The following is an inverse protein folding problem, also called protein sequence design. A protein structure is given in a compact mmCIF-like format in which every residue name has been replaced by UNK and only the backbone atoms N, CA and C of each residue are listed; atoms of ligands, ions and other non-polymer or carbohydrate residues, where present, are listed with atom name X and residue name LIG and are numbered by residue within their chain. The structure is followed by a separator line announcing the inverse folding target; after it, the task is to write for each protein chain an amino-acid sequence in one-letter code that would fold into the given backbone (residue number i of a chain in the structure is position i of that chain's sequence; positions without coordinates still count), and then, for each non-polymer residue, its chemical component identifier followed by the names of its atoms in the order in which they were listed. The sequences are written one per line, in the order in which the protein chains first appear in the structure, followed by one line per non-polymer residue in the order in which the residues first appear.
data_IF_852712700972
#
_entry.id   IF_852712700972
#
_cell.length_a   1.000
_cell.length_b   1.000
_cell.length_c   1.000
_cell.angle_alpha   90.00
_cell.angle_beta   90.00
_cell.angle_gamma   90.00
#
_symmetry.space_group_name_H-M   'P 1'
#
loop_
_entity.id
_entity.type
_entity.pdbx_description
1 polymer ?
#
# COMPACT_ATOMS: atom_id res chain seq x y z
N UNK A 1 24.98 26.57 -58.00
CA UNK A 1 23.68 25.77 -57.53
C UNK A 1 22.45 26.68 -57.42
N UNK A 2 21.68 25.72 -57.97
CA UNK A 2 20.43 25.79 -58.35
C UNK A 2 19.11 26.18 -57.06
N UNK A 3 18.29 27.66 -57.36
CA UNK A 3 17.69 27.99 -55.96
C UNK A 3 16.82 26.96 -55.59
N UNK A 4 16.33 25.78 -57.18
CA UNK A 4 15.50 25.00 -56.51
C UNK A 4 15.93 23.79 -55.52
N UNK A 5 17.80 23.91 -55.53
CA UNK A 5 18.24 22.95 -54.91
C UNK A 5 18.37 23.12 -53.32
N UNK A 6 18.22 24.17 -53.20
CA UNK A 6 18.40 24.85 -51.45
C UNK A 6 16.74 24.51 -51.29
N UNK A 7 15.70 25.14 -51.98
CA UNK A 7 14.52 24.71 -51.50
C UNK A 7 13.94 23.63 -51.36
N UNK A 8 13.95 22.32 -52.41
CA UNK A 8 14.32 21.33 -52.26
C UNK A 8 14.95 20.34 -50.74
N UNK A 9 15.98 21.29 -50.26
CA UNK A 9 17.02 20.41 -48.94
C UNK A 9 16.32 21.23 -47.85
N UNK A 10 15.53 22.28 -47.77
CA UNK A 10 14.93 23.39 -46.91
C UNK A 10 13.39 22.86 -46.31
N UNK A 11 13.08 22.33 -47.55
CA UNK A 11 11.93 21.38 -47.09
C UNK A 11 11.81 19.94 -46.65
N UNK A 12 12.98 19.33 -46.97
CA UNK A 12 13.38 17.99 -46.76
C UNK A 12 13.79 18.15 -44.46
N UNK A 13 14.15 19.10 -44.96
CA UNK A 13 15.11 19.47 -43.13
C UNK A 13 13.81 20.17 -42.50
N UNK A 14 13.34 20.82 -42.82
CA UNK A 14 11.44 20.76 -42.18
C UNK A 14 10.85 19.81 -42.42
N UNK A 15 10.75 18.71 -43.22
CA UNK A 15 10.06 17.83 -42.74
C UNK A 15 10.25 16.78 -42.02
N UNK A 16 11.74 16.56 -41.28
CA UNK A 16 12.62 16.18 -40.52
C UNK A 16 12.60 16.43 -39.73
N UNK A 17 12.02 17.62 -39.37
CA UNK A 17 12.34 18.42 -38.17
C UNK A 17 10.40 18.12 -37.37
N UNK A 18 9.52 18.71 -38.52
CA UNK A 18 8.15 17.94 -38.33
C UNK A 18 8.12 16.34 -37.67
N UNK A 19 8.71 15.64 -38.43
CA UNK A 19 8.74 13.98 -38.18
C UNK A 19 9.49 13.93 -36.56
N UNK A 20 10.42 14.79 -36.38
CA UNK A 20 11.11 14.66 -35.01
C UNK A 20 10.16 15.22 -33.61
N UNK A 21 9.36 16.49 -34.30
CA UNK A 21 8.62 16.80 -33.25
C UNK A 21 7.23 15.46 -33.03
N UNK A 22 6.73 15.08 -33.89
CA UNK A 22 5.41 14.59 -33.68
C UNK A 22 5.82 13.04 -33.45
N UNK A 23 6.70 12.43 -33.20
CA UNK A 23 7.15 11.07 -33.00
C UNK A 23 6.60 11.21 -31.18
N UNK A 24 5.47 10.34 -30.62
CA UNK A 24 5.39 10.53 -28.98
C UNK A 24 6.42 10.38 -28.59
N UNK A 25 6.82 11.27 -27.43
CA UNK A 25 7.94 10.63 -26.48
C UNK A 25 7.44 9.80 -25.81
N UNK A 26 7.78 8.55 -26.34
CA UNK A 26 7.16 7.25 -25.41
C UNK A 26 8.15 7.35 -24.21
N UNK A 27 7.80 8.16 -23.28
CA UNK A 27 8.30 7.67 -22.03
C UNK A 27 7.79 6.61 -21.21
N UNK A 28 9.19 5.58 -21.51
CA UNK A 28 8.88 4.76 -20.95
C UNK A 28 9.35 4.77 -19.47
N UNK A 29 8.14 5.39 -18.67
CA UNK A 29 7.95 5.03 -17.41
C UNK A 29 8.61 3.78 -16.69
N UNK A 30 9.37 3.79 -16.10
CA UNK A 30 10.39 2.70 -15.62
C UNK A 30 8.98 2.68 -13.92
N UNK A 31 8.64 1.20 -14.15
CA UNK A 31 7.64 0.73 -12.98
C UNK A 31 8.51 1.08 -11.51
N UNK A 32 7.77 1.61 -10.86
CA UNK A 32 8.57 1.78 -9.22
C UNK A 32 7.56 1.06 -8.40
N UNK A 33 7.96 1.01 -7.10
CA UNK A 33 7.13 -0.21 -6.47
C UNK A 33 7.23 0.47 -5.14
N UNK A 34 6.08 0.57 -4.15
CA UNK A 34 5.78 1.21 -2.89
C UNK A 34 5.99 -0.03 -1.83
N UNK A 35 6.75 -0.47 -1.18
CA UNK A 35 6.40 -1.49 0.02
C UNK A 35 6.26 -0.64 1.31
N UNK A 36 5.47 -1.22 2.36
CA UNK A 36 5.39 -0.91 3.77
C UNK A 36 5.23 -1.84 4.86
N UNK A 37 5.54 -2.01 5.93
CA UNK A 37 4.93 -2.58 6.89
C UNK A 37 4.32 -1.64 8.03
N UNK A 38 3.39 -2.01 8.86
CA UNK A 38 2.99 -1.94 10.08
C UNK A 38 3.43 -2.71 11.68
N UNK A 39 3.85 -2.02 12.31
CA UNK A 39 4.35 -2.53 13.77
C UNK A 39 3.72 -3.66 14.13
N UNK A 40 4.26 -5.17 14.29
CA UNK A 40 3.75 -6.07 15.02
C UNK A 40 2.44 -6.46 15.94
N UNK A 41 2.87 -5.16 16.49
CA UNK A 41 1.77 -5.38 17.69
C UNK A 41 0.29 -5.18 17.10
N UNK A 42 0.36 -4.66 16.14
CA UNK A 42 -0.99 -3.99 14.97
C UNK A 42 -1.66 -5.48 14.76
N UNK A 43 -3.12 -5.15 15.03
CA UNK A 43 -3.86 -6.81 14.16
C UNK A 43 -3.99 -6.42 12.85
N UNK A 44 -5.12 -7.30 12.23
CA UNK A 44 -5.67 -7.45 10.84
C UNK A 44 -6.26 -6.11 10.46
N UNK A 45 -7.48 -5.59 11.26
CA UNK A 45 -8.36 -4.77 11.15
C UNK A 45 -7.29 -3.30 10.99
N UNK A 46 -6.55 -2.77 11.94
CA UNK A 46 -6.06 -1.50 11.57
C UNK A 46 -5.00 -1.71 10.59
N UNK A 47 -4.61 -2.36 10.42
CA UNK A 47 -3.73 -3.04 8.79
C UNK A 47 -4.33 -2.74 7.10
N UNK A 48 -5.70 -3.08 7.81
CA UNK A 48 -6.54 -2.78 6.78
C UNK A 48 -6.85 -1.11 6.87
N UNK A 49 -6.91 -0.71 7.48
CA UNK A 49 -6.86 0.79 7.55
C UNK A 49 -5.66 1.54 7.27
N UNK A 50 -4.84 1.08 7.43
CA UNK A 50 -3.55 1.33 7.10
C UNK A 50 -2.99 1.31 5.51
N UNK A 51 -3.63 0.33 4.52
CA UNK A 51 -4.07 0.07 3.76
C UNK A 51 -4.57 1.19 2.80
N UNK A 52 -5.84 1.79 3.66
CA UNK A 52 -6.52 2.83 2.45
C UNK A 52 -5.47 3.95 2.66
N UNK A 53 -4.67 4.56 3.59
CA UNK A 53 -3.96 5.80 3.49
C UNK A 53 -2.64 5.34 3.04
N UNK A 54 -2.17 4.50 2.94
CA UNK A 54 -0.88 4.06 1.88
C UNK A 54 -1.61 4.05 0.60
N UNK A 55 -2.63 3.66 -0.06
CA UNK A 55 -3.06 3.55 -1.01
C UNK A 55 -4.03 4.99 -1.34
N UNK A 56 -4.11 5.99 -0.82
CA UNK A 56 -4.33 7.15 -1.00
C UNK A 56 -2.50 7.99 -1.06
N UNK A 57 -1.76 7.94 -0.30
CA UNK A 57 -0.38 7.95 -0.69
C UNK A 57 0.17 7.60 -2.36
N UNK A 58 -0.21 6.55 -2.48
CA UNK A 58 0.18 6.32 -3.68
C UNK A 58 -0.43 6.07 -5.03
N UNK A 59 -1.93 7.01 -5.06
CA UNK A 59 -2.92 7.56 -6.09
C UNK A 59 -2.27 8.94 -6.23
N UNK A 60 -1.58 9.66 -4.84
CA UNK A 60 -0.87 10.79 -5.46
C UNK A 60 0.06 11.26 -6.18
N UNK A 61 1.06 9.91 -5.67
CA UNK A 61 2.14 9.65 -6.25
C UNK A 61 2.18 9.32 -7.84
N UNK A 62 0.87 8.70 -8.01
CA UNK A 62 0.64 8.54 -9.28
C UNK A 62 -0.15 9.81 -10.67
N UNK A 63 -0.88 10.77 -9.63
CA UNK A 63 -1.55 11.75 -10.18
C UNK A 63 -1.34 13.09 -9.09
N UNK A 64 -0.13 13.32 -9.33
CA UNK A 64 0.57 14.53 -8.05
C UNK A 64 -0.55 15.91 -8.65
N UNK A 65 -0.82 16.03 -9.38
CA UNK A 65 -2.44 17.00 -10.20
C UNK A 65 -3.07 17.00 -9.34
N UNK A 66 -3.87 15.40 -8.00
CA UNK A 66 -5.09 15.36 -7.37
C UNK A 66 -4.03 15.79 -5.80
N UNK A 67 -2.90 16.42 -5.74
CA UNK A 67 -2.57 17.33 -4.64
C UNK A 67 -3.25 18.42 -4.22
N UNK A 68 -3.55 19.02 -2.60
CA UNK A 68 -4.07 20.72 -3.12
C UNK A 68 -2.81 20.84 -2.75
N UNK A 69 -3.39 22.61 -3.29
CA UNK A 69 -2.58 23.47 -3.28
C UNK A 69 -1.69 24.06 -2.11
N UNK A 70 -3.06 23.90 -0.78
CA UNK A 70 -2.53 24.47 0.42
C UNK A 70 -1.21 23.31 1.10
N UNK A 71 -0.95 22.04 0.35
CA UNK A 71 -0.70 20.85 0.81
C UNK A 71 0.89 20.80 0.14
N UNK A 72 1.16 21.72 -1.41
CA UNK A 72 2.39 21.53 -2.03
C UNK A 72 3.52 22.70 -1.10
N UNK A 73 2.83 23.62 -0.21
CA UNK A 73 4.43 24.35 0.56
C UNK A 73 5.36 24.88 -0.53
N UNK A 74 4.93 25.44 -1.80
CA UNK A 74 5.65 25.90 -3.18
C UNK A 74 6.31 25.15 -3.59
N UNK A 75 6.61 23.52 -3.44
CA UNK A 75 6.48 22.51 -4.28
C UNK A 75 6.17 22.50 -5.51
N UNK A 76 7.36 22.85 -6.40
CA UNK A 76 7.08 22.63 -7.91
C UNK A 76 6.77 21.31 -8.41
N UNK A 77 5.92 20.60 -8.10
CA UNK A 77 5.78 19.16 -8.42
C UNK A 77 4.43 18.76 -9.22
N UNK A 78 3.15 20.12 -9.57
CA UNK A 78 1.70 19.66 -10.13
C UNK A 78 2.04 19.20 -11.44
N UNK A 79 3.43 19.76 -12.37
CA UNK A 79 3.69 19.48 -13.54
C UNK A 79 4.62 18.60 -13.71
N UNK A 80 5.13 17.59 -12.58
CA UNK A 80 5.28 16.02 -12.69
C UNK A 80 4.38 15.36 -13.57
N UNK A 81 4.37 14.40 -14.52
CA UNK A 81 3.51 13.49 -14.74
C UNK A 81 4.32 12.37 -13.93
N UNK A 82 3.12 11.79 -13.48
CA UNK A 82 3.13 10.67 -12.10
C UNK A 82 3.71 9.37 -12.69
N UNK A 83 4.18 9.07 -12.23
CA UNK A 83 5.10 7.44 -12.28
C UNK A 83 4.61 6.36 -12.37
N UNK A 84 4.68 5.10 -12.96
CA UNK A 84 3.77 3.93 -12.80
C UNK A 84 4.06 3.46 -11.96
N UNK A 85 3.75 3.49 -10.23
CA UNK A 85 3.80 3.39 -9.27
C UNK A 85 2.66 2.25 -8.67
N UNK A 86 3.03 1.15 -8.10
CA UNK A 86 2.74 -0.26 -8.07
C UNK A 86 3.01 -0.78 -6.24
N UNK A 87 2.21 -0.73 -5.60
CA UNK A 87 1.92 -1.04 -4.36
C UNK A 87 1.76 -2.36 -4.17
N UNK A 88 3.21 -3.06 -3.39
CA UNK A 88 3.46 -4.11 -2.74
C UNK A 88 2.44 -4.12 -1.86
N UNK A 89 1.89 -5.91 -1.50
CA UNK A 89 1.25 -5.38 -0.11
C UNK A 89 2.07 -6.52 0.21
N UNK A 90 2.30 -5.96 1.81
CA UNK A 90 2.98 -6.58 2.48
C UNK A 90 2.33 -8.08 3.31
N UNK A 91 2.99 -9.07 3.03
CA UNK A 91 2.54 -10.07 3.79
C UNK A 91 2.16 -10.32 5.07
N UNK A 92 0.90 -10.93 5.11
CA UNK A 92 -0.14 -11.11 6.59
C UNK A 92 0.99 -11.99 7.43
N UNK A 93 0.67 -11.63 8.97
CA UNK A 93 1.69 -13.13 9.72
C UNK A 93 2.91 -12.55 10.33
N UNK A 94 2.87 -12.91 11.50
CA UNK A 94 2.58 -13.13 12.39
C UNK A 94 1.35 -12.44 12.96
N UNK A 95 0.42 -11.79 13.00
CA UNK A 95 -0.50 -10.99 14.03
C UNK A 95 -0.84 -11.27 15.04
N UNK A 96 -0.68 -10.05 16.29
CA UNK A 96 -1.75 -10.47 17.23
C UNK A 96 -3.44 -10.97 17.07
N UNK A 97 -3.93 -11.73 18.06
CA UNK A 97 -4.73 -12.43 18.53
C UNK A 97 -5.22 -13.67 17.07
N UNK A 98 -4.33 -13.68 16.71
CA UNK A 98 -4.43 -14.97 15.08
C UNK A 98 -4.34 -15.97 15.76
N UNK A 99 -3.49 -16.63 17.11
CA UNK A 99 -2.89 -16.90 17.83
C UNK A 99 -2.77 -16.86 19.39
N UNK A 100 -4.40 -17.24 19.71
CA UNK A 100 -4.55 -17.49 21.68
C UNK A 100 -4.64 -18.63 21.60
N UNK A 101 -3.83 -19.70 21.53
CA UNK A 101 -3.77 -21.10 21.96
C UNK A 101 -2.50 -21.03 22.81
N UNK A 102 -2.96 -20.83 24.09
CA UNK A 102 -1.85 -21.41 25.27
C UNK A 102 -1.91 -22.50 24.89
N UNK A 103 -2.53 -23.19 24.13
CA UNK A 103 -2.53 -24.91 23.84
C UNK A 103 -0.94 -24.77 22.71
N UNK A 104 -0.42 -23.72 22.29
CA UNK A 104 1.19 -24.49 21.27
C UNK A 104 1.74 -25.04 22.00
N UNK A 105 1.94 -25.29 23.69
CA UNK A 105 2.42 -25.99 24.27
C UNK A 105 2.01 -27.24 24.52
N UNK A 106 0.79 -27.80 23.81
CA UNK A 106 -0.25 -29.15 23.77
C UNK A 106 0.17 -29.92 22.77
N UNK A 107 0.05 -29.15 21.68
CA UNK A 107 0.36 -29.86 20.27
C UNK A 107 1.99 -30.15 19.93
N UNK A 108 2.94 -30.80 20.13
CA UNK A 108 4.43 -30.82 19.75
C UNK A 108 4.51 -31.68 18.33
N UNK A 109 2.95 -31.68 17.79
CA UNK A 109 3.18 -32.39 16.47
C UNK A 109 2.84 -32.00 15.06
N UNK A 110 2.34 -30.49 15.41
CA UNK A 110 1.97 -29.43 14.15
C UNK A 110 2.55 -28.75 13.30
N UNK A 111 4.11 -29.28 12.99
CA UNK A 111 4.99 -28.66 11.75
C UNK A 111 4.41 -28.41 10.61
N UNK A 112 2.93 -28.01 11.01
CA UNK A 112 2.77 -27.75 9.68
C UNK A 112 1.92 -27.03 8.67
N UNK A 113 1.78 -25.92 9.50
CA UNK A 113 2.18 -24.01 8.92
C UNK A 113 2.80 -22.81 9.48
N UNK A 114 3.46 -22.67 8.53
CA UNK A 114 3.92 -21.49 8.83
C UNK A 114 3.28 -20.27 8.22
N UNK A 115 3.10 -19.75 9.53
CA UNK A 115 1.97 -18.70 9.39
C UNK A 115 2.32 -17.17 9.04
N UNK A 116 3.53 -17.26 8.90
CA UNK A 116 3.91 -15.66 8.15
C UNK A 116 3.96 -15.57 6.89
N UNK A 117 4.19 -14.66 5.95
CA UNK A 117 4.22 -14.72 4.90
C UNK A 117 3.21 -14.75 3.47
N UNK A 118 2.03 -15.07 4.82
CA UNK A 118 0.52 -14.74 3.74
C UNK A 118 0.56 -14.11 3.00
N UNK A 119 -0.32 -14.43 1.63
CA UNK A 119 -0.87 -13.28 0.80
C UNK A 119 -1.95 -12.72 0.69
N UNK A 120 -2.12 -11.52 0.52
CA UNK A 120 -3.13 -10.73 0.49
C UNK A 120 -4.64 -11.47 -0.68
N UNK A 121 -4.12 -11.81 -1.66
CA UNK A 121 -4.90 -12.80 -2.47
C UNK A 121 -5.62 -13.93 -1.95
N UNK A 122 -5.06 -14.32 -0.92
CA UNK A 122 -6.10 -15.41 0.48
C UNK A 122 -7.32 -14.47 1.21
N UNK A 123 -7.37 -13.29 1.69
CA UNK A 123 -8.01 -12.50 1.85
C UNK A 123 -9.04 -11.73 1.08
N UNK A 124 -8.33 -10.95 0.34
CA UNK A 124 -9.02 -10.45 -0.55
C UNK A 124 -8.72 -10.34 -2.33
N UNK A 125 -9.72 -9.50 -2.98
CA UNK A 125 -9.62 -10.28 -4.77
C UNK A 125 -8.73 -8.62 -5.28
N UNK A 126 -7.44 -9.31 -5.71
CA UNK A 126 -6.63 -8.07 -5.89
C UNK A 126 -6.97 -7.41 -6.88
N UNK A 127 -8.09 -7.81 -7.80
CA UNK A 127 -8.82 -7.43 -9.03
C UNK A 127 -9.40 -6.28 -8.41
N UNK A 128 -10.29 -6.14 -7.56
CA UNK A 128 -11.53 -5.40 -7.20
C UNK A 128 -9.96 -4.17 -6.38
N UNK A 129 -9.07 -4.90 -5.60
CA UNK A 129 -7.95 -3.69 -5.26
C UNK A 129 -7.32 -2.75 -6.26
N UNK A 130 -6.93 -3.42 -7.38
CA UNK A 130 -6.39 -3.20 -8.68
C UNK A 130 -7.07 -2.08 -9.67
N UNK A 131 -8.44 -1.65 -9.44
CA UNK A 131 -9.41 -0.93 -9.98
C UNK A 131 -9.13 0.29 -8.78
N UNK A 132 -8.68 0.24 -8.10
CA UNK A 132 -8.26 2.06 -7.22
C UNK A 132 -6.84 2.01 -7.37
N UNK A 133 -6.01 1.25 -7.02
CA UNK A 133 -4.39 1.58 -7.57
C UNK A 133 -3.86 -0.10 -7.85
N UNK A 134 -2.62 0.22 -8.67
CA UNK A 134 -2.36 -0.88 -9.20
C UNK A 134 -1.84 -1.54 -7.82
N UNK A 135 -2.06 -3.60 -7.05
CA UNK A 135 -1.21 -3.51 -6.29
C UNK A 135 -0.69 -5.02 -7.19
N UNK A 136 -0.11 -5.78 -6.09
CA UNK A 136 0.65 -6.79 -6.30
C UNK A 136 1.01 -7.72 -4.83
N UNK A 137 0.65 -9.18 -4.48
CA UNK A 137 1.91 -9.57 -3.50
C UNK A 137 3.10 -9.59 -3.47
N UNK A 138 3.85 -9.77 -2.39
CA UNK A 138 5.24 -9.61 -2.44
C UNK A 138 6.12 -10.79 -3.22
N UNK A 139 5.01 -12.07 -3.14
CA UNK A 139 5.70 -13.15 -3.96
C UNK A 139 5.79 -13.34 -5.13
N UNK A 140 4.64 -12.23 -5.71
CA UNK A 140 4.38 -12.18 -7.04
C UNK A 140 5.97 -11.09 -7.60
N UNK A 141 5.81 -10.11 -6.67
CA UNK A 141 6.90 -9.34 -7.27
C UNK A 141 8.71 -9.99 -7.20
N UNK A 142 9.01 -10.65 -5.82
CA UNK A 142 9.77 -11.36 -6.34
C UNK A 142 10.13 -12.07 -6.78
N UNK A 143 8.89 -12.91 -7.49
CA UNK A 143 9.05 -14.20 -8.69
C UNK A 143 9.31 -13.44 -10.02
N UNK A 144 8.61 -11.70 -10.31
CA UNK A 144 8.85 -11.87 -11.61
C UNK A 144 10.68 -11.01 -11.63
N UNK A 145 10.72 -10.66 -10.29
CA UNK A 145 12.18 -10.29 -10.33
C UNK A 145 13.03 -11.53 -10.68
N UNK A 146 12.89 -12.66 -9.72
CA UNK A 146 13.52 -13.87 -10.46
C UNK A 146 13.48 -14.22 -11.90
N UNK A 147 12.73 -14.60 -12.39
CA UNK A 147 11.99 -14.52 -13.64
C UNK A 147 12.67 -13.93 -15.26
N UNK A 148 12.69 -12.73 -14.36
CA UNK A 148 13.90 -11.89 -15.34
C UNK A 148 14.91 -11.86 -15.42
N UNK A 149 16.35 -12.74 -14.15
CA UNK A 149 16.89 -12.79 -13.99
C UNK A 149 17.27 -13.83 -14.94
N UNK A 150 16.44 -14.65 -14.79
CA UNK A 150 16.68 -16.33 -14.95
C UNK A 150 16.56 -16.37 -16.64
N UNK A 151 16.00 -15.11 -17.19
CA UNK A 151 15.67 -14.74 -18.51
C UNK A 151 17.14 -14.20 -19.23
N UNK A 152 17.54 -13.45 -18.10
CA UNK A 152 18.59 -12.54 -18.98
C UNK A 152 19.89 -13.52 -18.73
N UNK A 153 19.60 -14.80 -18.01
CA UNK A 153 21.06 -16.01 -17.92
C UNK A 153 22.00 -15.32 -16.94
N UNK A 154 21.71 -14.90 -15.94
CA UNK A 154 21.85 -14.48 -14.84
C UNK A 154 21.79 -14.92 -13.19
N UNK A 155 22.25 -15.38 -12.29
CA UNK A 155 22.25 -16.35 -10.95
C UNK A 155 21.17 -15.45 -10.67
N UNK A 156 20.17 -16.45 -10.07
CA UNK A 156 19.34 -16.07 -8.77
C UNK A 156 19.71 -15.33 -7.74
N UNK A 157 18.99 -14.10 -7.25
CA UNK A 157 19.85 -13.51 -5.93
C UNK A 157 19.37 -14.13 -5.02
N UNK A 158 20.51 -14.46 -3.87
CA UNK A 158 19.71 -15.15 -2.35
C UNK A 158 19.10 -13.63 -1.57
N UNK A 159 19.15 -12.66 -2.13
CA UNK A 159 18.39 -11.63 -1.35
C UNK A 159 18.04 -10.67 -2.05
N UNK A 160 16.94 -9.83 -1.82
CA UNK A 160 16.50 -8.53 -2.35
C UNK A 160 17.27 -7.19 -2.12
N UNK A 161 17.85 -5.98 -2.50
CA UNK A 161 17.87 -5.28 -2.33
C UNK A 161 17.14 -4.08 -2.29
N UNK A 162 16.55 -3.29 -2.26
CA UNK A 162 15.57 -1.73 -2.11
C UNK A 162 16.34 -0.96 -2.22
N UNK A 163 15.93 0.06 -2.98
CA UNK A 163 16.39 1.34 -3.24
C UNK A 163 16.41 2.33 -2.25
N UNK A 164 15.72 2.64 -0.86
CA UNK A 164 15.16 3.38 0.11
C UNK A 164 14.36 2.68 0.73
N UNK A 165 14.65 2.48 2.30
CA UNK A 165 13.56 1.87 3.15
C UNK A 165 13.84 3.64 4.29
N UNK A 166 12.47 4.19 4.22
CA UNK A 166 11.82 4.98 5.53
C UNK A 166 11.43 4.87 6.58
N UNK A 167 11.67 5.05 7.80
CA UNK A 167 11.15 4.85 8.79
C UNK A 167 10.64 5.87 9.42
N UNK A 168 8.74 5.68 9.37
CA UNK A 168 7.99 7.01 10.10
C UNK A 168 8.10 7.13 11.04
N UNK A 169 8.34 8.46 11.66
CA UNK A 169 8.43 8.65 13.20
C UNK A 169 7.44 9.74 13.55
N UNK A 170 6.81 9.15 14.46
CA UNK A 170 4.87 10.28 14.46
C UNK A 170 5.80 10.44 16.26
N UNK A 171 6.14 10.00 17.12
CA UNK A 171 6.33 10.57 18.57
C UNK A 171 7.66 11.83 18.77
N UNK A 172 8.08 12.10 17.99
CA UNK A 172 8.97 13.22 17.87
C UNK A 172 8.63 14.23 17.26
N UNK A 173 7.41 14.36 16.89
CA UNK A 173 6.82 15.85 16.22
C UNK A 173 6.18 16.36 17.40
N UNK A 174 5.73 16.21 18.40
CA UNK A 174 4.97 17.06 19.46
C UNK A 174 6.45 17.67 20.32
N UNK A 175 7.13 17.16 20.66
CA UNK A 175 8.51 17.81 20.67
C UNK A 175 9.17 18.64 20.60
N UNK A 176 8.98 18.35 18.54
CA UNK A 176 9.79 19.10 17.75
C UNK A 176 8.78 20.77 17.73
N UNK A 177 7.93 20.29 17.67
CA UNK A 177 6.66 21.59 17.28
C UNK A 177 7.21 22.64 18.81
N UNK A 178 6.98 22.11 19.74
CA UNK A 178 7.17 22.80 21.20
C UNK A 178 8.63 23.67 20.89
N UNK A 179 9.35 23.34 19.94
CA UNK A 179 11.10 24.09 19.73
C UNK A 179 10.82 24.97 18.78
N UNK A 180 10.07 24.78 17.95
CA UNK A 180 9.59 25.63 16.30
C UNK A 180 8.68 26.60 16.36
N UNK A 181 9.50 27.91 16.17
CA UNK A 181 8.16 29.28 16.05
C UNK A 181 7.75 29.36 15.00
N UNK A 182 7.63 28.43 14.08
CA UNK A 182 6.74 28.21 12.78
C UNK A 182 5.87 27.15 12.27
N UNK A 183 4.31 27.64 12.86
CA UNK A 183 3.55 25.96 12.64
C UNK A 183 4.03 26.32 10.60
N UNK A 184 4.67 24.94 10.65
CA UNK A 184 4.44 23.91 9.30
C UNK A 184 3.88 23.09 9.59
N UNK A 185 2.88 22.27 9.31
CA UNK A 185 2.19 21.10 8.62
C UNK A 185 3.01 20.61 7.31
N UNK A 186 4.35 19.95 7.27
CA UNK A 186 5.21 19.84 6.84
C UNK A 186 6.11 18.45 7.11
N UNK A 187 5.79 17.12 6.04
CA UNK A 187 6.31 16.01 6.29
C UNK A 187 8.07 16.87 6.28
N UNK A 188 9.15 16.16 7.38
CA UNK A 188 10.50 16.66 6.65
C UNK A 188 11.14 15.47 7.51
N UNK A 189 12.68 15.40 7.41
CA UNK A 189 13.39 14.14 8.17
C UNK A 189 13.15 14.20 9.56
N UNK A 190 13.82 13.15 10.32
CA UNK A 190 14.14 13.44 11.47
C UNK A 190 15.12 14.50 11.80
N UNK A 191 14.97 14.67 13.00
CA UNK A 191 16.00 15.37 14.20
C UNK A 191 17.33 14.77 14.02
N UNK A 192 18.66 14.91 13.80
CA UNK A 192 19.69 14.46 13.48
C UNK A 192 20.12 13.68 14.58
N UNK A 193 19.94 13.41 15.83
CA UNK A 193 19.95 12.79 16.90
C UNK A 193 19.73 11.19 16.33
N UNK A 194 18.04 11.51 15.98
CA UNK A 194 17.43 10.43 15.51
C UNK A 194 17.82 9.40 14.11
N UNK A 195 18.13 10.63 13.32
CA UNK A 195 18.05 10.58 11.66
C UNK A 195 19.90 9.65 11.74
N UNK A 196 20.95 9.76 12.20
CA UNK A 196 22.09 8.87 12.41
C UNK A 196 22.20 7.84 12.57
N UNK A 197 21.05 7.56 13.38
CA UNK A 197 20.96 6.06 14.15
C UNK A 197 19.97 5.48 13.17
N UNK A 198 19.57 5.68 11.87
CA UNK A 198 19.47 5.41 10.54
C UNK A 198 20.16 5.50 9.21
N UNK A 199 21.31 6.24 9.39
CA UNK A 199 22.52 6.50 8.45
C UNK A 199 23.77 5.89 8.90
N UNK A 200 23.88 5.67 9.66
CA UNK A 200 24.97 5.17 10.35
C UNK A 200 25.22 3.74 10.21
N UNK A 201 25.88 2.93 9.54
CA UNK A 201 26.37 1.73 9.29
C UNK A 201 26.58 0.87 10.56
N UNK A 202 26.87 1.66 11.80
CA UNK A 202 27.59 1.10 12.97
C UNK A 202 26.15 0.93 14.00
N UNK A 203 25.49 1.51 14.04
CA UNK A 203 24.56 1.32 15.15
C UNK A 203 24.01 0.10 15.98
N UNK A 204 23.41 -0.08 16.91
CA UNK A 204 22.93 -1.61 17.26
C UNK A 204 21.98 -1.78 16.84
N UNK A 205 20.89 -1.08 16.08
CA UNK A 205 19.98 -0.98 14.99
C UNK A 205 19.72 -0.99 13.78
N UNK A 206 21.24 -1.55 13.51
CA UNK A 206 22.07 -1.75 12.11
C UNK A 206 22.58 -2.98 11.91
N UNK A 207 21.96 -4.64 12.03
CA UNK A 207 21.77 -5.62 11.25
C UNK A 207 20.55 -4.78 10.02
N UNK A 208 21.13 -4.77 8.22
CA UNK A 208 20.11 -5.03 7.67
C UNK A 208 18.64 -5.10 7.75
N UNK A 209 18.28 -3.55 8.44
CA UNK A 209 16.58 -4.72 9.02
C UNK A 209 16.18 -4.99 7.98
N UNK A 210 15.59 -6.38 8.12
CA UNK A 210 15.03 -7.09 7.25
C UNK A 210 13.77 -6.32 7.33
N UNK A 211 13.28 -5.92 5.81
CA UNK A 211 11.93 -5.34 5.60
C UNK A 211 10.94 -6.27 5.71
N UNK A 212 11.03 -7.09 5.91
CA UNK A 212 9.71 -8.35 6.52
C UNK A 212 10.30 -9.22 7.29
N UNK A 213 10.36 -8.66 8.95
CA UNK A 213 11.05 -9.50 10.00
C UNK A 213 9.73 -11.12 9.74
N UNK A 214 10.27 -12.22 9.94
CA UNK A 214 10.05 -13.50 9.88
C UNK A 214 9.83 -13.77 8.37
N UNK A 215 10.06 -13.38 7.84
CA UNK A 215 9.98 -14.45 6.26
C UNK A 215 10.61 -15.44 6.35
N UNK A 216 12.06 -15.41 7.49
CA UNK A 216 12.94 -16.15 6.99
C UNK A 216 12.72 -17.52 8.40
N UNK A 217 12.07 -18.52 7.48
CA UNK A 217 11.94 -20.10 8.45
C UNK A 217 12.02 -20.83 7.48
N UNK A 218 13.60 -21.54 8.02
CA UNK A 218 13.97 -22.62 7.10
C UNK A 218 14.14 -23.02 5.69
N UNK A 219 15.15 -23.23 5.22
CA UNK A 219 15.62 -24.13 3.87
C UNK A 219 14.80 -25.38 2.87
N UNK A 220 14.13 -25.81 4.16
CA UNK A 220 12.96 -26.88 4.13
C UNK A 220 11.51 -26.34 3.77
N UNK A 221 11.49 -25.25 4.08
CA UNK A 221 9.88 -25.05 4.09
C UNK A 221 9.36 -24.41 3.28
N UNK A 222 8.96 -24.35 1.96
CA UNK A 222 7.58 -23.95 1.26
C UNK A 222 7.11 -22.72 1.71
N UNK A 223 7.68 -21.29 1.82
CA UNK A 223 6.99 -20.23 1.81
C UNK A 223 7.84 -18.94 0.64
N UNK A 224 8.71 -19.84 0.23
CA UNK A 224 8.99 -18.90 -0.99
C UNK A 224 9.47 -17.64 -1.08
N UNK A 225 9.60 -16.73 0.31
CA UNK A 225 9.94 -15.17 -0.17
C UNK A 225 11.73 -15.33 0.04
N UNK A 226 12.34 -14.19 -0.91
CA UNK A 226 13.94 -14.17 -0.74
C UNK A 226 13.86 -13.07 0.49
N UNK A 227 15.27 -13.07 1.50
CA UNK A 227 15.28 -11.76 2.51
C UNK A 227 15.36 -10.23 1.67
N UNK A 228 14.89 -9.49 2.41
CA UNK A 228 14.98 -8.47 1.40
C UNK A 228 15.32 -7.30 2.74
N UNK A 229 16.43 -6.56 1.70
CA UNK A 229 16.98 -5.49 2.71
C UNK A 229 16.91 -3.97 1.89
N UNK A 230 17.66 -2.79 2.41
CA UNK A 230 17.18 -1.66 1.81
C UNK A 230 19.10 -1.04 1.29
N UNK A 231 19.22 -0.47 0.17
CA UNK A 231 20.61 0.35 -0.17
C UNK A 231 20.53 1.19 0.46
N UNK A 232 19.81 2.20 1.32
CA UNK A 232 19.95 3.51 1.95
C UNK A 232 18.53 3.36 3.10
N UNK A 233 18.87 3.69 4.14
CA UNK A 233 17.81 3.72 5.26
C UNK A 233 17.88 5.51 5.79
N UNK A 234 16.59 6.14 6.26
CA UNK A 234 16.35 7.11 6.62
C UNK A 234 15.12 7.33 7.48
N UNK A 235 14.95 8.53 8.03
CA UNK A 235 14.01 8.61 8.63
C UNK A 235 13.25 10.08 8.37
N UNK A 236 11.63 9.91 8.75
CA UNK A 236 10.72 11.17 8.21
C UNK A 236 10.08 11.49 9.60
N UNK A 237 9.36 12.53 9.84
CA UNK A 237 8.67 13.00 10.80
C UNK A 237 7.68 13.66 10.15
N UNK A 238 6.63 14.30 11.14
CA UNK A 238 5.61 15.61 10.64
C UNK A 238 3.82 15.09 11.06
N UNK A 239 3.43 15.73 9.75
CA UNK A 239 2.36 15.03 9.42
C UNK A 239 2.01 14.44 8.23
N UNK A 240 1.95 13.18 8.91
CA UNK A 240 1.92 11.61 7.52
C UNK A 240 0.80 11.77 7.10
N UNK A 241 0.05 12.42 6.81
CA UNK A 241 -1.48 12.48 5.95
C UNK A 241 -0.39 12.70 4.38
N UNK A 242 -1.33 11.71 3.82
CA UNK A 242 -1.18 11.42 2.13
C UNK A 242 -0.81 12.84 1.08
N UNK A 243 -1.91 13.68 1.40
CA UNK A 243 -1.56 14.96 1.26
C UNK A 243 -0.29 15.68 1.43
N UNK A 244 0.35 15.67 2.25
CA UNK A 244 1.51 16.16 2.96
C UNK A 244 2.83 15.13 2.55
N UNK A 245 2.40 14.36 3.08
CA UNK A 245 3.57 12.82 2.57
C UNK A 245 4.19 12.80 1.02
N UNK A 246 2.71 12.42 0.32
CA UNK A 246 3.06 12.36 -1.38
C UNK A 246 4.12 13.52 -2.21
N UNK A 247 3.48 14.89 -1.63
CA UNK A 247 4.72 16.19 -2.49
C UNK A 247 5.98 15.65 -1.65
N UNK A 248 6.22 15.91 -0.52
CA UNK A 248 7.69 15.16 0.11
C UNK A 248 8.52 13.85 -0.23
N UNK A 249 7.63 12.78 -0.64
CA UNK A 249 8.44 11.71 -1.10
C UNK A 249 8.47 11.93 -2.83
N UNK A 250 7.23 12.92 -3.57
CA UNK A 250 8.04 13.22 -5.08
C UNK A 250 9.15 14.46 -5.12
N UNK A 251 9.16 15.03 -4.05
CA UNK A 251 10.75 16.04 -3.91
C UNK A 251 11.77 14.90 -3.65
N UNK A 252 11.45 14.26 -3.04
CA UNK A 252 12.54 13.32 -2.31
C UNK A 252 13.73 12.62 -3.76
N UNK A 253 12.51 11.92 -4.40
CA UNK A 253 12.77 10.77 -5.19
C UNK A 253 13.49 11.92 -6.92
N UNK A 254 12.85 13.14 -6.73
CA UNK A 254 13.03 13.56 -8.08
C UNK A 254 14.98 14.63 -7.55
N UNK A 255 14.87 15.28 -6.13
CA UNK A 255 16.01 15.56 -5.82
C UNK A 255 17.21 14.24 -5.54
N UNK A 256 16.93 13.46 -5.84
CA UNK A 256 17.62 11.76 -5.56
C UNK A 256 18.94 11.80 -6.40
N UNK A 257 20.41 11.80 -6.05
CA UNK A 257 21.21 11.81 -7.03
C UNK A 257 21.24 10.47 -7.71
N UNK A 258 20.63 8.99 -7.08
CA UNK A 258 20.66 7.84 -7.04
C UNK A 258 18.85 7.79 -7.81
N UNK A 259 18.82 6.89 -8.84
CA UNK A 259 17.20 6.65 -9.29
C UNK A 259 16.92 5.56 -8.21
N UNK A 260 15.54 6.37 -7.30
CA UNK A 260 14.79 5.63 -6.32
C UNK A 260 13.74 4.71 -7.59
N UNK A 261 13.58 3.77 -7.73
CA UNK A 261 12.77 3.31 -8.02
C UNK A 261 11.75 1.75 -7.03
N UNK A 262 12.10 1.97 -5.94
CA UNK A 262 11.85 1.28 -4.98
C UNK A 262 11.75 1.54 -3.85
N UNK A 263 10.68 2.14 -3.03
CA UNK A 263 10.75 2.48 -1.86
C UNK A 263 9.61 1.89 -0.23
N UNK A 264 10.35 2.13 0.88
CA UNK A 264 9.68 1.02 1.61
C UNK A 264 9.17 2.39 2.81
N UNK A 265 8.20 1.79 3.25
CA UNK A 265 8.08 3.05 4.35
C UNK A 265 7.18 1.96 6.00
N UNK A 266 8.28 2.39 6.12
CA UNK A 266 8.49 1.44 7.50
C UNK A 266 7.32 2.10 8.85
N UNK A 267 6.73 1.67 9.62
CA UNK A 267 5.68 1.75 11.02
C UNK A 267 4.90 2.85 10.00
N UNK A 268 4.51 2.58 9.00
CA UNK A 268 2.86 2.79 7.90
C UNK A 268 1.89 3.11 8.95
N UNK A 269 1.61 2.73 10.19
CA UNK A 269 0.32 2.71 11.03
C UNK A 269 0.77 4.62 11.37
N UNK A 270 1.30 5.20 11.17
CA UNK A 270 2.22 6.41 11.65
C UNK A 270 1.46 7.56 10.83
N UNK A 271 1.32 7.06 9.42
CA UNK A 271 0.27 7.19 8.26
C UNK A 271 -0.94 8.16 9.11
N UNK A 272 -1.85 9.49 8.78
CA UNK A 272 -3.19 9.27 9.07
C UNK A 272 -3.76 9.79 8.08
N UNK A 273 -4.91 9.60 7.98
CA UNK A 273 -5.87 9.67 6.81
C UNK A 273 -6.24 11.09 6.43
N UNK A 274 -6.28 12.19 7.55
CA UNK A 274 -6.28 13.72 7.83
C UNK A 274 -7.83 13.91 6.33
N UNK A 275 -6.86 14.72 5.67
CA UNK A 275 -7.94 15.11 4.23
C UNK A 275 -8.87 14.06 3.50
N UNK A 276 -8.28 12.98 3.42
CA UNK A 276 -8.82 11.85 2.61
C UNK A 276 -9.07 11.15 3.67
N UNK A 277 -10.26 10.90 4.82
CA UNK A 277 -10.89 10.80 6.18
C UNK A 277 -12.03 9.97 5.76
N UNK A 278 -13.04 9.37 6.34
CA UNK A 278 -14.12 8.91 6.35
C UNK A 278 -15.25 9.76 5.77
N UNK A 279 -14.99 10.86 5.87
CA UNK A 279 -15.42 12.32 5.43
C UNK A 279 -15.27 12.47 3.97
N UNK A 280 -14.37 11.65 2.95
CA UNK A 280 -13.94 12.01 2.01
C UNK A 280 -14.83 11.01 0.99
N UNK A 281 -14.75 10.77 -0.64
CA UNK A 281 -15.32 10.48 -1.35
C UNK A 281 -13.82 9.07 -1.95
N UNK A 282 -11.94 9.36 -1.56
CA UNK A 282 -11.18 8.86 -1.95
C UNK A 282 -11.16 7.91 -0.89
N UNK A 283 -11.38 8.25 0.19
CA UNK A 283 -11.33 6.78 1.84
C UNK A 283 -12.45 6.21 0.99
N UNK A 284 -13.56 6.31 0.91
CA UNK A 284 -14.64 5.31 0.89
C UNK A 284 -14.41 4.65 -0.91
N UNK A 285 -13.58 5.30 -1.94
CA UNK A 285 -13.62 4.50 -3.03
C UNK A 285 -12.48 3.41 -2.57
N UNK A 286 -11.05 3.96 -1.65
CA UNK A 286 -10.13 2.79 -1.34
C UNK A 286 -11.06 1.88 -0.64
N UNK A 287 -11.70 2.25 0.20
CA UNK A 287 -12.44 1.23 1.28
C UNK A 287 -13.23 -0.11 0.90
N UNK A 288 -13.96 0.43 -0.43
CA UNK A 288 -14.75 -0.40 -1.40
C UNK A 288 -14.12 -1.34 -2.06
N UNK A 289 -12.94 -0.86 -2.52
CA UNK A 289 -11.91 -1.72 -2.99
C UNK A 289 -11.15 -3.12 -2.53
N UNK A 290 -11.51 -3.34 -1.34
CA UNK A 290 -11.55 -4.07 -0.36
C UNK A 290 -12.11 -5.13 -0.31
N UNK A 291 -12.78 -5.83 -1.56
CA UNK A 291 -13.63 -6.90 -1.57
C UNK A 291 -13.10 -8.47 -0.97
N UNK A 292 -13.94 -9.20 -0.24
CA UNK A 292 -12.85 -10.35 0.26
C UNK A 292 -13.23 -11.34 -0.87
N UNK A 293 -12.11 -12.05 -0.52
CA UNK A 293 -11.72 -13.39 -1.56
C UNK A 293 -13.46 -14.06 -2.05
N UNK A 294 -13.37 -14.83 -3.70
CA UNK A 294 -14.71 -15.16 -3.75
C UNK A 294 -14.43 -16.34 -2.94
N UNK A 295 -13.57 -17.18 -2.17
CA UNK A 295 -13.92 -18.72 -1.64
C UNK A 295 -14.26 -17.86 -0.32
N UNK A 296 -14.07 -16.93 0.58
CA UNK A 296 -14.27 -16.30 1.86
C UNK A 296 -15.63 -16.03 2.15
N UNK A 297 -16.04 -15.38 1.03
CA UNK A 297 -17.60 -15.43 0.86
C UNK A 297 -18.37 -16.21 0.17
N UNK A 298 -18.09 -17.35 -0.42
CA UNK A 298 -18.65 -18.55 -0.59
C UNK A 298 -18.99 -19.54 0.42
N UNK A 299 -17.63 -19.65 1.76
CA UNK A 299 -18.14 -19.93 2.80
C UNK A 299 -18.97 -19.01 3.60
N UNK A 300 -18.59 -17.61 3.67
CA UNK A 300 -19.83 -16.78 5.02
C UNK A 300 -21.67 -17.35 3.92
N UNK A 301 -21.89 -17.78 2.18
CA UNK A 301 -22.83 -17.30 1.76
C UNK A 301 -23.55 -18.56 2.42
N UNK A 302 -22.68 -19.88 2.21
CA UNK A 302 -23.16 -20.64 2.68
C UNK A 302 -23.60 -21.53 4.27
N UNK A 303 -22.72 -21.03 4.98
CA UNK A 303 -23.03 -20.74 6.76
C UNK A 303 -24.18 -19.80 6.70
N UNK A 304 -24.88 -18.93 6.21
CA UNK A 304 -26.00 -18.10 6.36
C UNK A 304 -27.15 -18.77 5.88
N UNK A 305 -27.12 -19.70 4.30
CA UNK A 305 -27.80 -20.84 3.76
C UNK A 305 -28.26 -21.47 4.56
N UNK A 306 -27.07 -21.88 5.78
CA UNK A 306 -27.40 -23.49 5.86
C UNK A 306 -27.88 -23.40 7.73
N UNK A 307 -27.48 -22.39 8.10
CA UNK A 307 -27.77 -21.94 9.41
C UNK A 307 -28.74 -20.63 9.97
N UNK A 308 -28.77 -19.33 8.88
CA UNK A 308 -29.25 -18.33 9.30
C UNK A 308 -30.05 -17.92 8.46
N UNK A 309 -30.69 -18.98 7.36
CA UNK A 309 -32.39 -19.14 6.11
C UNK A 309 -32.11 -17.80 5.11
N UNK A 310 -30.85 -17.34 5.29
CA UNK A 310 -30.37 -15.59 4.79
C UNK A 310 -29.72 -16.13 3.29
N UNK A 311 -29.89 -15.71 2.43
CA UNK A 311 -30.11 -15.50 0.75
C UNK A 311 -30.07 -14.07 0.51
N UNK A 312 -29.23 -13.39 -0.30
CA UNK A 312 -28.64 -12.70 -1.04
C UNK A 312 -29.95 -11.99 -2.15
N UNK A 313 -31.21 -12.64 -2.56
CA UNK A 313 -32.00 -12.04 -3.40
C UNK A 313 -32.83 -11.83 -2.60
N UNK A 314 -33.07 -12.73 -1.09
CA UNK A 314 -34.18 -12.57 -0.26
C UNK A 314 -33.78 -11.44 0.96
N UNK A 315 -32.66 -11.20 0.88
CA UNK A 315 -32.12 -9.85 1.88
C UNK A 315 -32.00 -9.08 1.30
N UNK A 316 -32.05 -8.78 -0.16
CA UNK A 316 -31.77 -7.81 -0.98
C UNK A 316 -30.15 -7.51 -0.82
N UNK A 317 -29.09 -8.12 -0.99
CA UNK A 317 -27.62 -8.04 -0.71
C UNK A 317 -26.96 -8.53 -1.85
N UNK A 318 -27.41 -8.66 -3.01
CA UNK A 318 -27.29 -8.94 -4.32
C UNK A 318 -26.06 -8.27 -4.82
N UNK A 319 -24.80 -8.56 -5.06
CA UNK A 319 -23.51 -7.34 -5.38
C UNK A 319 -23.90 -7.41 -6.73
N UNK A 320 -23.33 -6.49 -6.96
CA UNK A 320 -23.75 -5.64 -8.68
C UNK A 320 -22.78 -6.71 -9.20
N UNK A 321 -22.62 -6.72 -10.93
CA UNK A 321 -22.31 -7.47 -12.05
C UNK A 321 -21.30 -6.55 -12.42
N UNK A 322 -20.15 -7.56 -12.87
CA UNK A 322 -19.08 -6.79 -13.32
C UNK A 322 -19.36 -5.83 -14.49
N UNK A 323 -18.53 -5.16 -14.51
CA UNK A 323 -18.75 -4.02 -15.78
C UNK A 323 -17.74 -4.38 -16.91
N UNK A 324 -18.46 -4.63 -18.31
CA UNK A 324 -18.05 -5.67 -19.24
C UNK A 324 -16.49 -4.91 -19.71
N UNK A 325 -16.50 -3.51 -19.81
CA UNK A 325 -15.38 -2.57 -19.97
C UNK A 325 -14.43 -2.38 -19.34
N UNK A 326 -14.72 -3.06 -17.77
CA UNK A 326 -13.46 -2.95 -16.93
C UNK A 326 -13.06 -3.94 -16.78
N UNK A 327 -13.87 -5.36 -17.15
CA UNK A 327 -13.53 -6.73 -16.91
C UNK A 327 -13.89 -7.17 -14.68
N UNK A 328 -13.25 -8.04 -14.59
CA UNK A 328 -13.44 -9.16 -13.16
C UNK A 328 -12.54 -7.98 -12.38
N UNK A 329 -13.50 -7.92 -11.06
CA UNK A 329 -13.51 -7.05 -10.13
C UNK A 329 -13.77 -5.70 -9.48
N UNK A 330 -14.50 -5.18 -11.05
CA UNK A 330 -15.07 -3.82 -11.20
C UNK A 330 -16.46 -4.06 -10.69
N UNK A 331 -16.78 -4.92 -9.62
CA UNK A 331 -18.31 -5.19 -9.38
C UNK A 331 -18.50 -3.89 -8.56
N UNK A 332 -17.38 -3.66 -7.78
CA UNK A 332 -17.78 -2.39 -6.82
C UNK A 332 -17.75 -1.26 -6.91
N UNK A 333 -17.44 -0.95 -8.48
CA UNK A 333 -17.71 0.61 -8.68
C UNK A 333 -18.77 1.38 -9.26
N UNK A 334 -20.13 0.16 -9.22
CA UNK A 334 -21.64 0.46 -9.02
C UNK A 334 -21.72 1.40 -8.07
N UNK A 335 -22.25 2.29 -8.34
CA UNK A 335 -22.78 3.54 -7.70
C UNK A 335 -24.14 3.13 -6.83
N UNK A 336 -24.52 2.16 -7.32
CA UNK A 336 -25.57 1.47 -6.13
C UNK A 336 -25.88 -0.08 -6.47
N UNK A 337 -26.14 -0.52 -5.32
CA UNK A 337 -26.68 -1.98 -5.51
C UNK A 337 -27.82 -2.47 -6.61
N UNK A 338 -27.87 -3.51 -6.95
CA UNK A 338 -29.15 -3.87 -7.87
C UNK A 338 -30.27 -4.04 -7.20
N UNK A 339 -30.72 -4.65 -5.68
CA UNK A 339 -31.61 -4.22 -5.22
C UNK A 339 -31.71 -3.87 -3.95
N UNK A 340 -31.29 -2.29 -3.68
CA UNK A 340 -31.02 -1.34 -2.62
C UNK A 340 -32.22 -0.72 -2.55
N UNK A 341 -32.67 -0.17 -1.02
CA UNK A 341 -31.96 -0.46 -0.26
C UNK A 341 -31.96 -2.59 0.37
N UNK A 342 -30.88 -2.43 0.96
CA UNK A 342 -30.45 -3.89 1.41
C UNK A 342 -31.69 -4.06 2.63
N UNK A 343 -32.14 -5.66 3.31
CA UNK A 343 -33.39 -6.00 3.76
C UNK A 343 -32.25 -6.41 4.78
N UNK A 344 -31.20 -7.45 4.67
CA UNK A 344 -30.61 -8.14 5.82
C UNK A 344 -31.44 -9.67 5.79
N UNK A 345 -30.68 -10.32 6.52
CA UNK A 345 -31.15 -11.72 6.79
C UNK A 345 -31.91 -11.62 7.87
N UNK A 346 -32.74 -12.58 7.89
CA UNK A 346 -33.51 -12.48 9.28
C UNK A 346 -33.19 -12.87 11.07
N UNK A 347 -32.07 -12.15 11.04
CA UNK A 347 -30.93 -12.79 12.43
C UNK A 347 -30.70 -11.34 12.82
N UNK A 348 -30.10 -11.39 14.16
CA UNK A 348 -29.31 -10.24 14.81
C UNK A 348 -27.42 -10.66 14.59
N UNK A 349 -26.59 -9.98 14.23
CA UNK A 349 -25.31 -10.12 14.63
C UNK A 349 -24.76 -9.35 15.73
N UNK A 350 -23.97 -9.53 16.46
CA UNK A 350 -23.13 -8.99 17.84
C UNK A 350 -21.86 -9.52 17.28
N UNK A 351 -20.80 -8.42 17.15
CA UNK A 351 -19.52 -8.54 16.91
C UNK A 351 -18.70 -8.12 18.65
N UNK A 352 -18.78 -8.93 19.85
CA UNK A 352 -18.70 -9.14 21.06
C UNK A 352 -16.92 -9.46 21.26
N UNK A 353 -16.53 -8.17 21.26
CA UNK A 353 -14.92 -8.33 21.46
C UNK A 353 -14.56 -8.13 22.76
N UNK A 354 -13.74 -9.03 23.25
CA UNK A 354 -13.30 -9.71 24.73
C UNK A 354 -12.24 -10.19 24.65
N UNK A 355 -11.31 -10.88 25.53
CA UNK A 355 -9.91 -11.19 25.24
C UNK A 355 -9.02 -10.13 25.96
N UNK A 356 -8.03 -9.92 25.48
CA UNK A 356 -7.10 -8.58 26.26
C UNK A 356 -7.74 -7.42 25.96
N UNK A 357 -9.09 -7.01 25.43
CA UNK A 357 -9.88 -5.71 25.87
C UNK A 357 -10.16 -6.07 27.20
N UNK A 358 -9.70 -6.51 28.04
CA UNK A 358 -10.74 -6.80 29.51
C UNK A 358 -9.49 -6.61 30.34
N UNK A 359 -8.22 -7.05 29.77
CA UNK A 359 -7.07 -6.53 30.41
C UNK A 359 -5.95 -5.75 30.48
N UNK A 360 -6.23 -5.02 28.88
CA UNK A 360 -5.57 -3.84 28.69
C UNK A 360 -6.58 -3.15 28.15
N UNK A 361 -7.42 -2.50 28.84
CA UNK A 361 -8.40 -1.44 28.52
C UNK A 361 -7.58 0.12 27.93
N UNK A 362 -7.52 0.07 26.76
CA UNK A 362 -6.88 1.49 26.03
C UNK A 362 -7.25 2.69 26.82
N UNK A 363 -6.56 3.78 26.88
CA UNK A 363 -6.89 4.69 27.36
C UNK A 363 -8.15 4.88 26.60
N UNK A 364 -8.87 6.02 27.18
CA UNK A 364 -10.12 6.28 26.98
C UNK A 364 -10.29 7.20 25.67
N UNK A 365 -9.49 7.89 25.37
CA UNK A 365 -9.21 9.02 23.82
C UNK A 365 -8.67 8.14 22.48
N UNK A 366 -8.69 6.75 22.26
CA UNK A 366 -8.53 5.93 21.50
C UNK A 366 -9.61 5.37 20.28
N UNK A 367 -10.93 5.08 20.78
CA UNK A 367 -11.94 4.64 20.95
C UNK A 367 -12.44 4.96 19.36
N UNK A 368 -12.09 4.65 18.09
CA UNK A 368 -12.68 4.83 17.31
C UNK A 368 -13.45 3.70 16.91
N UNK A 369 -14.29 3.49 17.22
CA UNK A 369 -15.74 2.44 17.03
C UNK A 369 -16.24 2.76 15.43
N UNK A 370 -15.70 1.82 14.80
CA UNK A 370 -16.07 1.27 13.16
C UNK A 370 -17.19 0.59 13.18
N UNK A 371 -18.68 1.48 13.86
CA UNK A 371 -19.76 1.50 13.21
C UNK A 371 -19.99 1.47 12.12
N UNK A 372 -19.77 0.99 11.30
CA UNK A 372 -20.23 1.45 9.68
C UNK A 372 -21.47 0.58 9.73
N UNK A 373 -22.78 1.37 9.90
CA UNK A 373 -23.86 1.31 9.64
C UNK A 373 -23.98 0.80 8.39
N UNK A 374 -24.76 0.05 8.16
CA UNK A 374 -25.41 0.01 6.62
C UNK A 374 -26.68 1.25 6.63
N UNK A 375 -25.94 2.22 5.47
CA UNK A 375 -27.32 3.42 4.87
C UNK A 375 -26.99 2.67 3.73
#
# INVERSE_FOLDING_TARGET
MSLNYLRKMISMLTILLLIFTSMPRVYIHCKKYLFYDVFYGEGFNLRRDVYIRVANTLRLLRHPNQIPEYALHNMNIKNLTGDDWILVLPPWGPLPHWFNDRLYDKYPNYNAFNWSAIQWSKFFDLKSLSMFIPVMDLIEFQQNIVNSMTLKNLSNPSSLKIDLALQLVRETYDTIKQNSNNQRNVVDYCPNEIRELYLSDNSLLNQPMELFEGSTFSPTTLTGLLPMTATAYDCITGELEPVHLAPFLLQLIENSKKSITTLYLGSAQSIIHGHWSEWSQEYWTARRSMIFARHLRDIGDNYRAAYLHSYDTMDRTVSPLMIEQLGSGSEWLHSKWPLSPALGGPYIAVHWRRGDFISNPAPADGMWWWWYGFR
#
